data_IF_520380808676
#
_entry.id   IF_520380808676
#
_cell.length_a   1.000
_cell.length_b   1.000
_cell.length_c   1.000
_cell.angle_alpha   90.00
_cell.angle_beta   90.00
_cell.angle_gamma   90.00
#
_symmetry.space_group_name_H-M   'P 1'
#
loop_
_entity.id
_entity.type
_entity.pdbx_description
1 polymer ?
#
# COMPACT_ATOMS: atom_id res chain seq x y z
N UNK A 1 23.25 39.22 -28.76
CA UNK A 1 21.88 37.81 -29.29
C UNK A 1 21.24 37.74 -28.21
N UNK A 2 19.79 37.98 -28.13
CA UNK A 2 18.56 37.72 -27.18
C UNK A 2 18.19 35.87 -27.74
N UNK A 3 18.33 35.32 -26.60
CA UNK A 3 17.69 34.23 -26.79
C UNK A 3 16.47 34.07 -26.22
N UNK A 4 14.75 33.82 -27.10
CA UNK A 4 13.58 33.73 -26.86
C UNK A 4 13.05 32.25 -26.25
N UNK A 5 12.98 32.21 -24.85
CA UNK A 5 12.14 31.23 -24.33
C UNK A 5 10.57 31.25 -25.13
N UNK A 6 10.41 30.72 -25.68
CA UNK A 6 8.97 30.17 -25.88
C UNK A 6 8.14 29.59 -24.82
N UNK A 7 7.24 30.65 -24.23
CA UNK A 7 5.96 29.77 -23.55
C UNK A 7 5.18 28.97 -23.53
N UNK A 8 5.00 27.70 -24.00
CA UNK A 8 3.74 27.52 -24.73
C UNK A 8 2.89 27.08 -23.89
N UNK A 9 1.79 28.47 -24.11
CA UNK A 9 0.25 28.32 -23.01
C UNK A 9 -0.05 27.31 -24.36
N UNK A 10 -1.10 26.43 -23.78
CA UNK A 10 -2.07 25.29 -24.40
C UNK A 10 -3.50 26.25 -23.48
N UNK A 11 -4.02 27.14 -24.51
CA UNK A 11 -5.71 27.29 -24.55
C UNK A 11 -6.22 26.19 -24.59
N UNK A 12 -6.99 25.50 -23.77
CA UNK A 12 -8.00 24.72 -23.24
C UNK A 12 -9.30 25.32 -23.14
N UNK A 13 -9.78 25.27 -24.71
CA UNK A 13 -11.34 25.74 -25.55
C UNK A 13 -12.20 24.61 -24.59
N UNK A 14 -13.39 25.65 -24.07
CA UNK A 14 -13.87 24.64 -23.37
C UNK A 14 -15.38 23.44 -23.69
N UNK A 15 -15.45 22.96 -23.35
CA UNK A 15 -16.33 21.76 -24.15
C UNK A 15 -17.49 21.74 -22.56
N UNK A 16 -18.54 22.13 -22.66
CA UNK A 16 -19.55 21.79 -21.50
C UNK A 16 -19.87 20.62 -21.20
N UNK A 17 -19.21 19.77 -20.48
CA UNK A 17 -19.94 18.50 -19.68
C UNK A 17 -19.39 18.79 -18.11
N UNK A 18 -20.25 17.96 -17.69
CA UNK A 18 -20.52 18.15 -16.22
C UNK A 18 -19.42 17.33 -16.09
N UNK A 19 -18.18 17.41 -16.01
CA UNK A 19 -17.01 16.83 -15.27
C UNK A 19 -16.73 17.02 -13.81
N UNK A 20 -17.19 15.58 -13.42
CA UNK A 20 -17.21 15.73 -11.67
C UNK A 20 -15.58 15.47 -11.78
N UNK A 21 -14.84 16.70 -11.58
CA UNK A 21 -13.61 16.81 -11.01
C UNK A 21 -13.33 16.06 -9.48
N UNK A 22 -13.03 14.90 -9.91
CA UNK A 22 -12.36 14.47 -8.66
C UNK A 22 -11.13 14.99 -8.38
N UNK A 23 -11.02 16.36 -7.67
CA UNK A 23 -10.05 16.62 -6.44
C UNK A 23 -9.71 15.00 -5.51
N UNK A 24 -8.69 14.44 -5.73
CA UNK A 24 -7.78 14.06 -4.89
C UNK A 24 -7.35 15.17 -4.04
N UNK A 25 -7.39 14.90 -2.47
CA UNK A 25 -6.12 15.28 -1.72
C UNK A 25 -4.92 15.39 -2.16
N UNK A 26 -4.36 16.50 -3.22
CA UNK A 26 -3.24 15.39 -3.72
C UNK A 26 -2.34 16.31 -2.92
N UNK A 27 -1.73 15.19 -1.61
CA UNK A 27 -0.59 15.36 -0.82
C UNK A 27 0.82 15.06 -1.76
N UNK A 28 0.84 15.44 -2.70
CA UNK A 28 1.65 15.42 -3.82
C UNK A 28 2.07 13.75 -4.80
N UNK A 29 3.19 14.20 -5.23
CA UNK A 29 3.43 12.73 -6.43
C UNK A 29 4.08 11.66 -5.29
N UNK A 30 3.47 10.97 -5.46
CA UNK A 30 3.65 9.54 -4.68
C UNK A 30 5.35 9.16 -5.80
N UNK A 31 6.44 9.14 -4.71
CA UNK A 31 7.60 9.20 -5.24
C UNK A 31 8.51 7.72 -5.18
N UNK A 32 7.69 7.00 -4.72
CA UNK A 32 8.01 5.38 -5.55
C UNK A 32 8.01 5.25 -6.61
N UNK A 33 8.64 5.27 -7.59
CA UNK A 33 8.53 4.80 -9.01
C UNK A 33 7.99 3.06 -9.22
N UNK A 34 6.93 2.79 -10.03
CA UNK A 34 6.41 1.62 -9.94
C UNK A 34 6.06 0.92 -8.35
N UNK A 35 4.81 1.59 -7.76
CA UNK A 35 4.69 1.40 -6.50
C UNK A 35 3.89 0.01 -6.46
N UNK A 36 3.31 -0.50 -7.31
CA UNK A 36 2.01 -1.94 -7.18
C UNK A 36 2.60 -2.88 -8.41
N UNK A 37 4.09 -2.58 -8.66
CA UNK A 37 5.38 -3.81 -9.24
C UNK A 37 4.46 -4.10 -10.31
N UNK A 38 3.76 -2.99 -11.24
CA UNK A 38 2.72 -3.21 -12.02
C UNK A 38 4.00 -3.37 -13.51
N UNK A 39 4.96 -2.53 -13.42
CA UNK A 39 5.81 -2.21 -14.71
C UNK A 39 7.24 -3.52 -14.64
N UNK A 40 6.79 -4.55 -15.84
CA UNK A 40 7.92 -5.33 -15.38
C UNK A 40 8.53 -5.56 -17.12
N UNK A 41 9.47 -5.81 -17.24
CA UNK A 41 10.07 -6.39 -18.68
C UNK A 41 9.84 -7.71 -19.30
N UNK A 42 8.80 -8.59 -18.45
CA UNK A 42 8.34 -9.84 -18.94
C UNK A 42 7.99 -10.52 -17.54
N UNK A 43 6.99 -11.10 -18.07
CA UNK A 43 6.19 -12.44 -16.91
C UNK A 43 7.09 -13.08 -16.02
N UNK A 44 7.10 -12.99 -15.07
CA UNK A 44 8.19 -13.97 -13.96
C UNK A 44 7.66 -15.04 -14.52
N UNK A 45 8.97 -15.97 -14.42
CA UNK A 45 9.16 -17.65 -15.07
C UNK A 45 9.80 -18.20 -14.04
N UNK A 46 10.74 -17.67 -12.69
CA UNK A 46 11.61 -18.00 -11.54
C UNK A 46 10.97 -17.38 -10.45
N UNK A 47 11.99 -17.63 -9.19
CA UNK A 47 12.05 -17.31 -8.19
C UNK A 47 13.16 -16.13 -8.54
N UNK A 48 12.94 -15.43 -7.41
CA UNK A 48 14.50 -14.09 -7.53
C UNK A 48 14.49 -13.12 -8.69
N UNK A 49 13.24 -12.99 -9.37
CA UNK A 49 12.72 -12.37 -10.70
C UNK A 49 12.23 -11.17 -10.49
N UNK A 50 12.39 -10.09 -9.00
CA UNK A 50 12.13 -8.87 -9.33
C UNK A 50 13.43 -8.27 -9.85
N UNK A 51 14.30 -8.53 -10.03
CA UNK A 51 14.89 -7.53 -10.96
C UNK A 51 14.66 -7.83 -12.42
N UNK A 52 13.43 -8.18 -12.91
CA UNK A 52 12.67 -8.12 -13.57
C UNK A 52 11.71 -6.51 -13.81
N UNK A 53 11.85 -6.22 -12.47
CA UNK A 53 11.01 -5.25 -12.10
C UNK A 53 11.19 -3.76 -12.29
N UNK A 54 10.76 -3.10 -13.41
CA UNK A 54 10.96 -1.61 -13.17
C UNK A 54 11.18 -1.03 -11.94
N UNK A 55 12.34 -0.19 -12.05
CA UNK A 55 12.94 0.32 -10.86
C UNK A 55 13.12 -0.70 -9.76
N UNK A 56 12.87 -1.06 -9.57
CA UNK A 56 12.65 -2.50 -8.29
C UNK A 56 14.33 -3.25 -8.25
N UNK A 57 15.21 -3.29 -9.16
CA UNK A 57 16.34 -3.70 -9.44
C UNK A 57 17.69 -3.24 -8.71
N UNK A 58 17.14 -2.31 -7.99
CA UNK A 58 18.76 -1.67 -7.85
C UNK A 58 19.84 -2.59 -7.01
N UNK A 59 19.44 -3.75 -6.33
CA UNK A 59 20.88 -4.78 -5.61
C UNK A 59 20.36 -5.99 -6.58
N UNK A 60 21.44 -6.52 -7.15
CA UNK A 60 21.51 -8.17 -8.03
C UNK A 60 21.74 -8.75 -6.91
N UNK A 61 21.50 -9.02 -5.90
CA UNK A 61 21.70 -9.87 -4.69
C UNK A 61 20.80 -10.18 -3.85
N UNK A 62 19.67 -9.69 -4.21
CA UNK A 62 17.91 -9.86 -3.53
C UNK A 62 17.22 -10.70 -4.00
N UNK A 63 17.35 -12.03 -3.52
CA UNK A 63 16.45 -13.40 -4.13
C UNK A 63 15.23 -12.45 -4.25
N UNK A 64 14.40 -11.30 -4.07
CA UNK A 64 13.04 -11.26 -3.79
C UNK A 64 12.34 -11.97 -4.88
N UNK A 65 11.29 -12.18 -4.57
CA UNK A 65 10.08 -13.00 -5.75
C UNK A 65 9.33 -12.08 -6.51
N UNK A 66 8.90 -12.24 -7.67
CA UNK A 66 7.54 -11.33 -8.38
C UNK A 66 6.52 -12.23 -8.90
N UNK A 67 5.27 -11.90 -8.44
CA UNK A 67 3.89 -12.07 -8.84
C UNK A 67 3.33 -11.06 -9.92
N UNK A 68 2.98 -11.81 -10.61
CA UNK A 68 2.02 -11.34 -11.97
C UNK A 68 1.10 -11.92 -12.06
N UNK A 69 -0.34 -11.77 -12.19
CA UNK A 69 -1.26 -12.66 -13.19
C UNK A 69 -0.71 -12.85 -14.82
N UNK A 70 -0.17 -12.43 -15.23
CA UNK A 70 0.64 -12.75 -16.36
C UNK A 70 1.18 -14.14 -16.25
N UNK A 71 1.51 -14.06 -15.50
CA UNK A 71 2.25 -15.64 -15.32
C UNK A 71 1.61 -16.46 -15.51
N UNK A 72 2.72 -17.60 -16.32
CA UNK A 72 1.86 -19.22 -16.95
C UNK A 72 2.72 -20.06 -16.04
N UNK A 73 2.31 -21.04 -15.58
CA UNK A 73 2.66 -22.71 -15.04
C UNK A 73 3.55 -22.73 -15.88
N UNK A 74 4.62 -22.44 -15.79
CA UNK A 74 5.99 -23.04 -16.49
C UNK A 74 6.71 -23.87 -15.50
N UNK A 75 6.92 -25.81 -15.83
CA UNK A 75 7.49 -26.20 -16.03
C UNK A 75 8.53 -26.14 -17.21
N UNK A 76 10.15 -25.51 -16.59
CA UNK A 76 10.66 -26.10 -18.15
C UNK A 76 11.19 -26.78 -18.11
N UNK A 77 11.66 -27.72 -19.76
CA UNK A 77 12.01 -28.83 -19.60
C UNK A 77 13.48 -29.20 -18.10
N UNK A 78 14.27 -28.23 -18.79
CA UNK A 78 15.47 -27.75 -17.80
C UNK A 78 15.06 -27.90 -16.01
N UNK A 79 13.96 -27.53 -15.67
CA UNK A 79 13.61 -27.55 -14.42
C UNK A 79 13.17 -28.93 -13.98
N UNK A 80 12.44 -29.53 -14.77
CA UNK A 80 12.18 -31.04 -14.96
C UNK A 80 12.89 -32.21 -14.51
N UNK A 81 14.05 -31.83 -15.48
CA UNK A 81 15.45 -32.19 -15.27
C UNK A 81 15.93 -32.86 -13.91
N UNK A 82 16.30 -31.34 -12.90
CA UNK A 82 16.69 -31.06 -12.17
C UNK A 82 16.13 -31.54 -11.20
N UNK A 83 14.65 -31.78 -11.21
CA UNK A 83 13.78 -31.32 -10.05
C UNK A 83 12.65 -32.10 -10.60
N UNK A 84 12.58 -33.75 -10.77
CA UNK A 84 11.78 -34.69 -11.25
C UNK A 84 10.38 -34.65 -10.14
N UNK A 85 10.49 -34.38 -8.62
CA UNK A 85 9.58 -34.61 -7.95
C UNK A 85 9.24 -33.08 -7.55
N UNK A 86 9.11 -32.32 -7.77
CA UNK A 86 9.20 -31.20 -7.50
C UNK A 86 7.66 -30.68 -7.84
N UNK A 87 6.56 -29.86 -7.17
CA UNK A 87 5.56 -29.24 -7.72
C UNK A 87 6.41 -27.80 -8.49
N UNK A 88 5.36 -28.00 -9.06
CA UNK A 88 5.37 -26.78 -10.07
C UNK A 88 5.77 -25.13 -9.46
N UNK A 89 6.64 -24.58 -9.89
CA UNK A 89 6.82 -23.44 -9.79
C UNK A 89 5.53 -22.30 -10.24
N UNK A 90 4.91 -21.22 -9.77
CA UNK A 90 4.21 -21.26 -9.68
C UNK A 90 3.95 -19.01 -8.46
N UNK A 91 4.30 -17.96 -10.03
CA UNK A 91 4.40 -16.97 -9.44
C UNK A 91 3.01 -16.61 -10.21
N UNK A 92 2.17 -16.83 -10.58
CA UNK A 92 0.56 -16.26 -10.79
C UNK A 92 0.03 -15.93 -9.48
N UNK A 93 -0.79 -14.60 -10.29
CA UNK A 93 -1.25 -13.83 -9.39
C UNK A 93 -2.95 -14.61 -9.71
N UNK A 94 -4.02 -14.74 -8.73
CA UNK A 94 -3.83 -14.62 -7.19
C UNK A 94 -3.32 -15.84 -7.17
N UNK A 95 -3.35 -16.89 -7.15
CA UNK A 95 -2.55 -18.31 -6.88
C UNK A 95 -1.45 -18.62 -7.36
N UNK A 96 -0.66 -18.72 -6.37
CA UNK A 96 1.09 -18.83 -6.30
C UNK A 96 1.51 -20.15 -5.89
N UNK A 97 3.21 -20.42 -5.61
CA UNK A 97 3.74 -21.26 -4.99
C UNK A 97 3.39 -21.18 -3.49
N UNK A 98 3.44 -20.20 -3.14
CA UNK A 98 2.92 -19.38 -1.65
C UNK A 98 1.62 -19.72 -1.05
N UNK A 99 0.52 -19.63 -1.91
CA UNK A 99 -0.46 -19.27 -1.73
C UNK A 99 -1.81 -18.96 -2.60
N UNK A 100 -2.61 -18.00 -1.91
CA UNK A 100 -3.44 -17.50 -2.43
C UNK A 100 -3.90 -16.47 -2.29
N UNK A 101 -3.06 -15.37 -2.84
CA UNK A 101 -3.66 -13.90 -2.49
C UNK A 101 -3.72 -12.97 -3.86
N UNK A 102 -4.69 -12.21 -4.02
CA UNK A 102 -5.44 -11.13 -4.67
C UNK A 102 -4.30 -10.05 -4.66
N UNK A 103 -3.93 -9.46 -5.79
CA UNK A 103 -3.24 -8.32 -5.87
C UNK A 103 -4.07 -6.88 -5.29
N UNK A 104 -3.49 -6.10 -4.29
CA UNK A 104 -3.93 -5.42 -3.41
C UNK A 104 -4.46 -4.26 -4.53
N UNK A 105 -3.87 -3.74 -5.10
CA UNK A 105 -4.45 -3.08 -6.43
C UNK A 105 -3.25 -4.29 -8.09
N UNK A 106 -4.10 -3.38 -8.95
CA UNK A 106 -3.30 -3.93 -10.45
C UNK A 106 -3.01 -5.37 -10.05
N UNK A 107 -2.55 -6.21 -10.78
CA UNK A 107 -2.12 -7.12 -11.72
C UNK A 107 -1.03 -8.03 -10.94
N UNK A 108 -0.06 -7.13 -9.68
CA UNK A 108 1.24 -7.93 -9.15
C UNK A 108 1.52 -7.07 -7.97
N UNK A 109 2.50 -8.33 -7.29
CA UNK A 109 2.93 -8.14 -6.34
C UNK A 109 4.27 -8.69 -6.01
N UNK A 110 5.30 -8.25 -4.93
CA UNK A 110 6.51 -8.61 -4.67
C UNK A 110 6.18 -9.62 -3.40
N UNK A 111 7.17 -10.59 -3.49
CA UNK A 111 7.12 -11.41 -2.00
C UNK A 111 8.65 -11.37 -1.52
N UNK A 112 8.98 -11.69 -0.12
CA UNK A 112 9.91 -11.74 0.53
C UNK A 112 9.97 -12.75 1.62
N UNK A 113 11.12 -13.31 1.68
CA UNK A 113 11.55 -14.54 3.36
C UNK A 113 12.00 -13.45 3.94
N UNK A 114 11.51 -13.07 5.29
CA UNK A 114 12.15 -12.43 6.31
C UNK A 114 13.34 -12.72 6.64
N UNK A 115 14.21 -13.99 6.46
CA UNK A 115 15.56 -14.10 7.03
C UNK A 115 16.39 -13.42 6.19
N UNK A 116 16.36 -13.05 5.28
CA UNK A 116 17.46 -12.64 4.30
C UNK A 116 17.26 -12.16 2.98
N UNK A 117 16.01 -11.15 2.72
CA UNK A 117 15.36 -10.26 1.72
C UNK A 117 15.11 -9.45 1.99
N UNK A 118 15.18 -8.65 1.04
CA UNK A 118 14.32 -7.48 0.96
C UNK A 118 14.29 -6.91 -0.06
N UNK A 119 13.39 -5.71 -0.17
CA UNK A 119 12.97 -4.47 -1.55
C UNK A 119 13.44 -3.59 -1.29
N UNK A 120 14.03 -3.01 -2.69
CA UNK A 120 14.83 -1.81 -2.28
C UNK A 120 14.03 -0.96 -3.93
N UNK A 121 14.20 0.61 -3.56
CA UNK A 121 14.03 1.70 -5.20
C UNK A 121 14.40 2.73 -4.38
N UNK A 122 14.84 3.29 -5.78
CA UNK A 122 15.13 4.47 -6.00
C UNK A 122 14.48 5.94 -6.06
N UNK A 123 14.15 6.47 -4.94
CA UNK A 123 12.67 7.47 -5.73
C UNK A 123 13.04 8.46 -6.57
N UNK A 124 12.09 8.98 -7.11
CA UNK A 124 11.83 9.52 -8.43
C UNK A 124 12.94 11.07 -8.55
N UNK A 125 13.04 11.22 -7.19
CA UNK A 125 13.68 12.44 -5.99
C UNK A 125 14.00 12.37 -5.07
N UNK A 126 15.22 12.84 -4.87
CA UNK A 126 15.27 13.45 -3.06
C UNK A 126 14.47 13.83 -2.30
N UNK A 127 14.17 13.55 -0.75
CA UNK A 127 13.33 14.16 0.16
C UNK A 127 14.24 15.36 0.30
N UNK A 128 13.04 16.29 0.86
CA UNK A 128 12.95 17.47 0.66
C UNK A 128 13.59 17.94 2.34
N UNK A 129 14.69 18.78 3.02
CA UNK A 129 14.36 18.84 4.42
C UNK A 129 13.51 19.37 4.99
N UNK A 130 13.50 19.03 6.06
CA UNK A 130 12.14 19.16 7.08
C UNK A 130 11.07 19.22 6.87
N UNK A 131 10.83 18.45 5.36
CA UNK A 131 9.64 18.22 4.75
C UNK A 131 9.18 17.04 5.36
N UNK A 132 7.69 16.64 5.96
CA UNK A 132 6.67 15.62 6.24
C UNK A 132 6.58 14.81 5.09
N UNK A 133 7.06 13.37 5.28
CA UNK A 133 6.18 12.95 4.17
C UNK A 133 5.77 11.34 4.86
N UNK A 134 4.11 11.09 4.63
CA UNK A 134 3.50 10.27 4.56
C UNK A 134 3.91 8.93 3.73
N UNK A 135 4.39 7.62 4.53
CA UNK A 135 4.77 6.31 4.24
C UNK A 135 4.30 5.05 4.81
N UNK A 136 4.08 4.36 3.26
CA UNK A 136 3.09 3.18 3.45
C UNK A 136 3.63 1.92 2.43
N UNK A 137 3.33 0.82 2.90
CA UNK A 137 2.83 -0.31 2.17
C UNK A 137 2.31 -1.31 2.54
N UNK A 138 1.72 -1.93 2.13
CA UNK A 138 0.96 -3.34 2.52
C UNK A 138 1.92 -4.35 2.46
N UNK A 139 1.49 -5.46 3.51
CA UNK A 139 1.67 -7.03 3.05
C UNK A 139 0.74 -7.70 3.76
N UNK A 140 0.79 -8.79 3.11
CA UNK A 140 0.20 -9.98 3.49
C UNK A 140 0.78 -11.44 3.56
N UNK A 141 0.83 -12.14 5.03
CA UNK A 141 1.54 -13.13 4.95
C UNK A 141 1.07 -14.29 4.28
N UNK A 142 1.97 -15.09 3.88
CA UNK A 142 1.38 -16.45 2.54
C UNK A 142 1.05 -17.63 3.29
N UNK A 143 0.19 -18.11 2.49
CA UNK A 143 -0.60 -19.51 3.05
C UNK A 143 0.27 -20.26 3.51
N UNK A 144 1.88 -20.75 2.73
CA UNK A 144 2.54 -21.34 3.17
C UNK A 144 3.24 -20.96 4.38
N UNK A 145 3.50 -20.18 5.08
CA UNK A 145 4.36 -19.27 6.50
C UNK A 145 3.73 -20.41 7.61
N UNK A 146 4.30 -20.66 8.11
CA UNK A 146 4.36 -21.36 9.68
C UNK A 146 4.28 -20.48 10.88
N UNK A 147 5.00 -19.17 10.57
CA UNK A 147 5.27 -18.18 11.59
C UNK A 147 4.51 -16.86 11.02
N UNK A 148 4.44 -15.79 11.57
CA UNK A 148 4.27 -14.34 11.23
C UNK A 148 5.35 -13.81 12.17
N UNK A 149 5.62 -12.41 12.08
CA UNK A 149 6.65 -11.55 12.53
C UNK A 149 5.98 -10.59 13.05
N UNK A 150 6.72 -9.85 14.00
CA UNK A 150 6.26 -8.16 14.39
C UNK A 150 7.05 -7.39 13.26
N UNK A 151 8.03 -7.75 13.11
CA UNK A 151 9.40 -6.82 12.61
C UNK A 151 9.64 -6.42 11.30
N UNK A 152 8.60 -6.01 10.83
CA UNK A 152 8.31 -5.25 9.50
C UNK A 152 8.78 -4.39 8.98
N UNK A 153 9.54 -3.22 8.32
CA UNK A 153 9.48 -1.96 8.30
C UNK A 153 9.93 -1.47 7.27
N UNK A 154 10.02 -0.38 6.86
CA UNK A 154 10.83 0.26 5.71
C UNK A 154 12.23 1.18 6.25
N UNK A 155 13.21 1.33 6.06
CA UNK A 155 14.25 2.34 6.32
C UNK A 155 14.87 3.25 5.00
N UNK A 156 14.67 4.41 4.77
CA UNK A 156 15.14 5.47 3.94
C UNK A 156 16.23 5.72 4.75
N UNK A 157 16.82 5.65 3.16
CA UNK A 157 18.55 7.00 3.52
C UNK A 157 18.89 7.08 2.03
N UNK A 158 20.08 8.26 2.04
CA UNK A 158 20.47 8.97 1.46
C UNK A 158 21.64 8.11 0.49
N UNK A 159 21.97 7.27 0.42
CA UNK A 159 22.83 6.20 0.00
C UNK A 159 22.25 5.06 -0.21
N UNK A 160 22.75 4.68 -1.60
CA UNK A 160 22.22 2.95 -1.94
C UNK A 160 22.78 2.39 -0.61
N UNK A 161 21.60 1.63 -0.26
CA UNK A 161 21.71 0.28 0.74
C UNK A 161 22.88 -0.76 0.15
N UNK A 162 23.99 -0.99 0.63
CA UNK A 162 25.07 -2.08 -0.06
C UNK A 162 25.36 -2.72 1.06
N UNK A 163 24.50 -3.78 0.74
CA UNK A 163 25.67 -5.54 1.20
C UNK A 163 26.90 -5.26 1.09
N UNK A 164 27.85 -5.65 1.65
CA UNK A 164 29.15 -5.73 1.90
C UNK A 164 29.27 -7.17 1.95
N UNK A 165 29.11 -8.46 1.03
CA UNK A 165 29.42 -9.33 0.78
C UNK A 165 30.74 -10.23 1.30
N UNK A 166 31.06 -9.98 2.69
CA UNK A 166 32.02 -10.83 3.50
C UNK A 166 31.83 -11.76 4.11
N UNK A 167 31.53 -13.39 3.05
CA UNK A 167 31.18 -14.35 3.29
C UNK A 167 29.86 -14.68 3.65
N UNK A 168 29.03 -14.68 2.85
CA UNK A 168 28.04 -16.06 2.28
C UNK A 168 26.72 -15.77 3.09
N UNK A 169 26.47 -15.10 4.05
CA UNK A 169 26.01 -15.43 5.03
C UNK A 169 25.07 -13.77 5.61
N UNK A 170 24.54 -12.87 4.69
CA UNK A 170 25.02 -11.56 5.24
C UNK A 170 24.06 -10.67 4.83
N UNK A 171 23.03 -10.74 4.31
CA UNK A 171 21.45 -9.67 3.89
C UNK A 171 21.08 -9.16 5.03
N UNK A 172 21.33 -10.37 6.49
CA UNK A 172 20.59 -10.10 7.20
C UNK A 172 21.65 -8.98 8.01
N UNK A 173 22.74 -9.10 8.36
CA UNK A 173 23.57 -8.38 9.49
C UNK A 173 23.19 -6.72 8.88
N UNK A 174 23.33 -6.57 7.71
CA UNK A 174 23.04 -4.78 7.61
C UNK A 174 21.81 -4.03 8.18
N UNK A 175 20.99 -4.63 7.80
CA UNK A 175 19.65 -4.30 7.90
C UNK A 175 19.28 -4.27 9.46
N UNK A 176 20.06 -5.19 10.37
CA UNK A 176 20.05 -5.51 11.24
C UNK A 176 20.42 -4.83 12.77
N UNK A 177 21.39 -3.28 12.15
CA UNK A 177 22.23 -3.20 12.75
C UNK A 177 21.31 -1.59 13.09
N UNK A 178 20.37 -1.04 11.94
CA UNK A 178 19.71 0.01 11.69
C UNK A 178 18.59 -0.31 11.79
N UNK A 179 17.88 0.67 12.67
CA UNK A 179 16.27 0.41 12.61
C UNK A 179 15.64 1.46 11.52
N UNK A 180 14.53 0.65 11.34
CA UNK A 180 13.82 1.43 10.25
C UNK A 180 12.95 2.64 10.94
N UNK A 181 12.78 4.05 9.85
CA UNK A 181 11.95 4.74 10.75
C UNK A 181 10.76 4.16 10.61
N UNK A 182 9.91 3.63 9.53
CA UNK A 182 8.90 3.48 9.52
C UNK A 182 8.70 1.65 9.79
N UNK A 183 7.67 1.62 10.81
CA UNK A 183 7.94 0.09 11.57
C UNK A 183 6.29 -0.59 12.00
N UNK A 184 6.48 -1.60 11.62
CA UNK A 184 5.26 -2.19 12.41
C UNK A 184 4.96 -2.33 13.95
N UNK A 185 3.76 -1.91 13.99
CA UNK A 185 3.83 -1.71 15.85
C UNK A 185 4.38 -2.92 16.70
N UNK A 186 4.68 -2.54 17.47
CA UNK A 186 5.92 -3.85 18.05
C UNK A 186 4.84 -5.13 19.20
N UNK A 187 4.09 -4.54 19.08
CA UNK A 187 2.74 -5.35 19.59
C UNK A 187 2.03 -6.12 18.50
N UNK A 188 1.69 -6.00 17.40
CA UNK A 188 1.41 -6.20 16.33
C UNK A 188 1.62 -7.81 15.54
N UNK A 189 1.57 -8.60 15.73
CA UNK A 189 1.91 -9.68 15.04
C UNK A 189 1.44 -9.58 13.74
N UNK A 190 2.02 -9.78 12.61
CA UNK A 190 1.45 -9.83 10.94
C UNK A 190 0.96 -11.28 10.56
N UNK A 191 -0.07 -11.74 10.81
CA UNK A 191 -0.09 -13.33 10.64
C UNK A 191 -1.32 -13.55 10.13
N UNK A 192 -2.03 -12.26 9.43
CA UNK A 192 -3.35 -12.37 8.40
C UNK A 192 -2.74 -12.26 6.91
N UNK A 193 -3.84 -13.86 6.65
CA UNK A 193 -3.23 -14.73 5.28
C UNK A 193 -3.92 -14.43 4.32
N UNK A 194 -5.25 -13.04 4.48
CA UNK A 194 -6.29 -13.34 3.86
C UNK A 194 -6.50 -11.88 3.17
N UNK A 195 -6.03 -11.62 3.87
CA UNK A 195 -6.29 -9.53 3.80
C UNK A 195 -4.79 -8.75 3.25
N UNK A 196 -4.69 -7.43 3.01
CA UNK A 196 -3.96 -6.78 3.30
C UNK A 196 -3.45 -5.72 4.68
N UNK A 197 -2.52 -5.63 5.53
CA UNK A 197 -1.96 -5.17 6.70
C UNK A 197 -1.51 -3.85 6.42
N UNK A 198 -1.81 -2.85 6.34
CA UNK A 198 -0.85 -1.78 6.08
C UNK A 198 0.33 -1.50 7.04
N UNK A 199 1.37 -0.62 7.11
CA UNK A 199 2.33 -0.55 8.04
C UNK A 199 2.66 0.76 7.46
N UNK A 200 2.64 1.63 8.08
CA UNK A 200 2.22 3.26 7.94
C UNK A 200 3.16 4.24 8.67
N UNK A 201 3.35 5.32 8.43
CA UNK A 201 3.63 6.35 9.45
C UNK A 201 4.50 7.21 8.61
N UNK A 202 4.55 8.88 9.66
CA UNK A 202 5.28 10.15 9.07
C UNK A 202 6.95 9.88 9.24
N UNK A 203 7.38 10.69 8.27
CA UNK A 203 9.10 10.67 8.08
C UNK A 203 9.36 11.83 8.19
N UNK A 204 10.18 12.45 8.77
CA UNK A 204 10.35 14.14 8.27
C UNK A 204 12.34 13.82 7.73
N UNK A 205 11.64 14.32 6.71
CA UNK A 205 13.26 14.30 6.16
C UNK A 205 14.49 15.19 6.98
N UNK A 206 15.35 14.65 6.47
CA UNK A 206 16.47 15.08 7.20
C UNK A 206 17.32 15.77 6.15
N UNK A 207 17.11 15.86 4.46
CA UNK A 207 17.07 15.75 2.98
C UNK A 207 18.41 15.19 2.39
N UNK A 208 17.97 14.85 1.34
CA UNK A 208 18.86 14.13 0.73
C UNK A 208 18.62 12.30 -0.04
N UNK A 209 17.63 11.85 1.36
CA UNK A 209 17.54 10.69 1.18
C UNK A 209 16.30 10.77 -0.57
N UNK A 210 16.88 9.44 -0.61
CA UNK A 210 16.31 9.12 -2.04
C UNK A 210 16.40 7.41 -2.18
N UNK A 211 16.68 6.64 -1.11
CA UNK A 211 16.84 5.42 -1.33
C UNK A 211 15.43 4.82 -0.35
N UNK A 212 15.01 3.88 -0.67
CA UNK A 212 14.35 3.09 0.37
C UNK A 212 14.50 1.74 0.57
N UNK A 213 14.04 0.74 1.61
CA UNK A 213 14.25 -0.62 1.69
C UNK A 213 13.45 -1.16 2.85
N UNK A 214 12.64 -2.39 1.97
CA UNK A 214 11.54 -3.13 2.79
C UNK A 214 11.52 -4.24 2.80
N UNK A 215 11.96 -4.50 4.81
CA UNK A 215 12.15 -6.07 5.07
C UNK A 215 12.16 -6.12 6.30
N UNK A 216 12.71 -7.63 7.07
CA UNK A 216 12.91 -7.45 8.78
C UNK A 216 13.89 -6.41 8.90
N UNK A 217 14.30 -6.16 10.17
CA UNK A 217 15.00 -5.30 10.17
C UNK A 217 15.79 -5.78 11.90
N UNK A 218 15.70 -6.91 11.79
CA UNK A 218 15.96 -7.30 13.36
C UNK A 218 16.53 -9.15 12.78
N UNK A 219 17.62 -9.45 13.46
CA UNK A 219 17.97 -10.73 13.89
C UNK A 219 16.49 -11.90 14.21
N UNK A 220 17.22 -12.81 13.64
CA UNK A 220 16.12 -14.01 13.80
C UNK A 220 15.69 -14.59 15.95
N UNK A 221 14.73 -14.14 16.21
CA UNK A 221 14.80 -14.72 17.34
C UNK A 221 13.65 -15.04 17.54
N UNK A 222 13.19 -16.41 18.28
CA UNK A 222 11.87 -16.94 18.47
C UNK A 222 11.15 -16.22 19.36
N UNK A 223 11.28 -14.72 19.94
CA UNK A 223 10.10 -14.01 20.94
C UNK A 223 9.85 -13.19 19.71
N UNK A 224 9.84 -13.35 18.40
CA UNK A 224 9.84 -12.12 17.24
C UNK A 224 9.05 -12.66 16.74
N UNK A 225 9.04 -14.07 16.39
CA UNK A 225 7.65 -14.56 15.39
C UNK A 225 6.63 -15.43 16.80
N UNK A 226 5.30 -15.16 15.88
CA UNK A 226 4.21 -16.08 16.02
C UNK A 226 4.49 -17.15 15.43
N UNK A 227 4.34 -18.30 16.39
CA UNK A 227 3.98 -19.70 15.43
C UNK A 227 2.44 -19.61 15.15
N UNK A 228 1.77 -20.02 13.74
CA UNK A 228 0.64 -20.24 13.58
C UNK A 228 0.32 -21.30 13.43
N UNK A 229 0.77 -22.13 12.56
CA UNK A 229 0.54 -23.67 12.72
C UNK A 229 1.72 -24.74 12.77
N UNK A 230 1.45 -25.83 13.26
CA UNK A 230 2.28 -27.20 13.30
C UNK A 230 2.69 -27.24 11.87
N UNK A 231 4.04 -27.44 11.42
CA UNK A 231 5.03 -27.32 10.20
C UNK A 231 4.20 -27.83 9.08
N UNK A 232 3.44 -27.11 8.04
CA UNK A 232 3.10 -27.59 6.87
C UNK A 232 4.66 -27.66 6.07
N UNK A 233 4.62 -28.38 5.54
CA UNK A 233 5.76 -28.51 4.06
C UNK A 233 5.93 -27.27 3.26
N UNK A 234 6.22 -26.36 3.75
CA UNK A 234 6.87 -25.00 2.45
C UNK A 234 7.27 -25.88 1.10
N UNK A 235 6.95 -25.07 0.14
CA UNK A 235 6.83 -25.99 -1.31
C UNK A 235 9.12 -25.87 -0.98
N UNK A 236 8.75 -27.80 -1.26
CA UNK A 236 10.10 -28.14 -1.10
C UNK A 236 11.12 -27.37 -1.44
N UNK A 237 11.30 -25.94 -2.09
CA UNK A 237 12.24 -25.32 -2.63
C UNK A 237 12.98 -24.64 -1.25
N UNK A 238 12.26 -24.01 -0.38
CA UNK A 238 13.00 -23.95 0.55
C UNK A 238 12.95 -24.90 1.86
N UNK A 239 13.89 -25.81 1.49
CA UNK A 239 14.80 -26.42 2.57
C UNK A 239 15.60 -25.86 3.01
N UNK A 240 15.08 -24.76 3.79
CA UNK A 240 16.01 -23.82 4.94
C UNK A 240 15.58 -25.03 6.35
N UNK A 241 16.99 -25.45 7.08
CA UNK A 241 16.60 -25.82 8.34
C UNK A 241 16.19 -25.32 9.34
N UNK A 242 15.85 -24.19 9.15
CA UNK A 242 15.07 -23.38 10.12
C UNK A 242 13.29 -23.93 10.21
N UNK A 243 13.21 -23.51 11.51
CA UNK A 243 12.32 -24.06 11.94
C UNK A 243 10.49 -23.38 11.63
N UNK A 244 10.96 -22.42 11.60
CA UNK A 244 10.11 -21.62 11.45
C UNK A 244 10.10 -20.17 10.20
N UNK A 245 9.56 -20.41 9.19
CA UNK A 245 9.40 -19.12 8.14
C UNK A 245 8.28 -17.99 8.04
N UNK A 246 8.75 -16.88 7.32
CA UNK A 246 7.85 -16.29 7.66
C UNK A 246 7.88 -15.64 6.07
N UNK A 247 6.85 -16.00 5.03
CA UNK A 247 6.64 -14.93 3.93
C UNK A 247 5.85 -13.90 3.61
N UNK A 248 5.89 -13.33 2.92
CA UNK A 248 5.69 -12.21 3.18
C UNK A 248 5.22 -11.10 1.52
N UNK A 249 3.90 -11.38 0.71
CA UNK A 249 3.87 -10.71 -0.36
C UNK A 249 3.81 -8.79 0.67
N UNK A 250 4.34 -7.91 -0.55
CA UNK A 250 4.26 -6.44 -0.54
C UNK A 250 3.76 -6.18 -1.83
N UNK A 251 2.60 -5.11 -1.55
CA UNK A 251 2.36 -4.17 -2.75
C UNK A 251 1.90 -2.87 -2.04
N UNK A 252 1.88 -1.90 -3.36
CA UNK A 252 1.49 -0.44 -2.73
C UNK A 252 1.97 0.66 -1.86
N UNK A 253 3.71 0.47 -2.95
CA UNK A 253 4.16 0.96 -1.89
C UNK A 253 4.41 2.70 -2.11
N UNK A 254 3.99 3.42 -0.84
CA UNK A 254 4.14 4.85 -1.38
C UNK A 254 4.94 5.90 0.30
N UNK A 255 5.49 6.56 -1.07
CA UNK A 255 6.30 8.40 0.07
C UNK A 255 5.83 9.21 -0.64
N UNK A 256 4.79 9.71 -0.05
CA UNK A 256 4.68 11.12 -0.43
C UNK A 256 3.84 12.47 0.22
N UNK A 257 4.37 13.43 0.24
CA UNK A 257 4.90 14.92 0.59
C UNK A 257 3.35 14.86 1.23
N UNK A 258 3.86 15.21 2.51
CA UNK A 258 2.75 15.67 3.63
C UNK A 258 2.39 16.87 4.16
N UNK A 259 1.29 17.87 3.56
CA UNK A 259 1.18 18.73 3.33
C UNK A 259 0.48 19.15 4.97
N UNK A 260 0.91 19.64 5.96
CA UNK A 260 0.27 19.78 7.15
C UNK A 260 -0.68 21.29 6.76
N UNK A 261 -0.97 22.13 6.05
CA UNK A 261 -1.75 23.13 5.81
C UNK A 261 -3.01 22.33 4.55
N UNK A 262 -3.41 21.57 5.13
CA UNK A 262 -4.55 20.83 4.50
C UNK A 262 -5.72 21.80 4.52
N UNK A 263 -6.55 22.60 4.03
CA UNK A 263 -7.76 23.20 4.08
C UNK A 263 -8.78 22.98 2.69
N UNK A 264 -9.55 22.10 3.15
CA UNK A 264 -10.37 21.42 2.11
C UNK A 264 -11.58 22.45 1.23
N UNK A 265 -11.68 22.71 0.02
CA UNK A 265 -13.11 23.89 -0.48
C UNK A 265 -13.87 23.51 0.38
N UNK A 266 -15.24 24.64 0.42
CA UNK A 266 -16.43 24.22 0.66
C UNK A 266 -17.14 23.60 -0.73
N UNK A 267 -18.03 22.65 -0.40
CA UNK A 267 -18.41 22.17 -1.73
C UNK A 267 -18.13 20.90 -3.12
N UNK A 268 -16.71 20.86 -2.69
CA UNK A 268 -15.36 20.32 -3.06
C UNK A 268 -15.83 18.37 -2.15
N UNK A 269 -15.63 17.53 -3.10
CA UNK A 269 -15.63 16.21 -2.73
C UNK A 269 -14.48 15.94 -3.00
N UNK A 270 -14.10 15.69 -1.69
CA UNK A 270 -12.60 14.65 -1.67
C UNK A 270 -13.12 13.39 -1.01
N UNK A 271 -11.80 12.81 -1.49
CA UNK A 271 -11.53 11.23 -1.31
C UNK A 271 -10.79 11.26 0.15
N UNK A 272 -11.07 10.76 1.01
CA UNK A 272 -10.43 10.00 2.25
C UNK A 272 -9.15 9.09 1.52
N UNK A 273 -8.28 9.44 1.90
CA UNK A 273 -6.78 8.41 1.15
C UNK A 273 -6.58 7.47 2.03
N UNK A 274 -6.56 7.63 3.47
CA UNK A 274 -5.81 6.45 4.41
C UNK A 274 -6.84 5.86 5.27
N UNK A 275 -8.53 5.53 4.63
CA UNK A 275 -9.34 5.42 5.57
C UNK A 275 -9.04 3.39 5.02
N UNK A 276 -8.89 2.92 5.97
CA UNK A 276 -8.43 1.22 5.93
C UNK A 276 -9.78 0.69 6.77
N UNK A 277 -10.21 -0.68 5.99
CA UNK A 277 -11.60 -1.78 6.50
C UNK A 277 -10.67 -2.54 6.07
N UNK A 278 -11.10 -3.89 7.11
CA UNK A 278 -11.38 -4.91 6.38
C UNK A 278 -11.65 -5.57 5.78
N UNK A 279 -10.99 -7.11 4.88
CA UNK A 279 -12.24 -7.38 4.18
C UNK A 279 -13.38 -7.75 4.26
N UNK A 280 -14.71 -6.94 3.36
CA UNK A 280 -15.81 -7.32 4.04
C UNK A 280 -16.83 -6.49 5.57
N UNK A 281 -15.61 -6.19 5.50
CA UNK A 281 -16.27 -5.16 7.07
C UNK A 281 -16.06 -3.56 6.97
N UNK A 282 -16.72 -3.37 8.29
CA UNK A 282 -16.86 -1.80 8.09
C UNK A 282 -16.33 -0.75 9.64
N UNK A 283 -15.33 -2.06 10.13
CA UNK A 283 -14.76 -1.56 11.37
C UNK A 283 -13.37 -0.98 10.86
N UNK A 284 -13.32 0.64 11.22
CA UNK A 284 -12.08 1.32 11.12
C UNK A 284 -10.96 0.64 11.21
N UNK A 285 -9.70 0.60 10.78
CA UNK A 285 -8.50 0.14 10.98
C UNK A 285 -7.88 1.19 11.89
N UNK A 286 -7.26 1.28 12.78
CA UNK A 286 -6.37 1.94 13.75
C UNK A 286 -5.29 3.16 12.61
N UNK A 287 -5.02 2.85 11.80
CA UNK A 287 -3.97 3.90 10.43
C UNK A 287 -5.23 4.68 10.08
N UNK A 288 -6.38 4.45 10.06
CA UNK A 288 -7.24 5.39 9.56
C UNK A 288 -7.31 6.16 10.42
N UNK A 289 -6.76 6.03 11.67
CA UNK A 289 -6.73 7.39 12.66
C UNK A 289 -6.10 8.78 12.10
N UNK A 290 -4.82 8.42 11.79
CA UNK A 290 -4.53 10.32 11.52
C UNK A 290 -5.44 11.04 10.73
N UNK A 291 -6.11 10.62 9.50
CA UNK A 291 -6.20 11.28 8.41
C UNK A 291 -7.60 11.73 9.24
N UNK A 292 -8.46 11.00 10.22
CA UNK A 292 -9.32 11.39 10.72
C UNK A 292 -9.92 12.38 11.79
N UNK A 293 -8.22 12.64 12.55
CA UNK A 293 -8.08 13.35 13.89
C UNK A 293 -7.87 14.60 12.77
N UNK A 294 -7.35 14.62 11.68
CA UNK A 294 -6.96 16.10 11.20
C UNK A 294 -8.53 16.98 10.21
N UNK A 295 -9.36 15.39 9.96
CA UNK A 295 -10.45 16.29 9.39
C UNK A 295 -11.24 16.58 10.95
N UNK A 296 -11.30 15.82 12.11
CA UNK A 296 -11.88 16.30 13.08
C UNK A 296 -11.72 17.68 14.23
N UNK A 297 -9.49 17.97 13.52
CA UNK A 297 -9.17 18.73 14.41
C UNK A 297 -9.89 19.97 13.36
N UNK A 298 -9.62 20.09 11.95
CA UNK A 298 -10.42 21.04 11.06
C UNK A 298 -11.38 21.41 11.63
N UNK A 299 -12.48 20.63 11.71
CA UNK A 299 -13.94 20.27 11.91
C UNK A 299 -14.18 21.14 13.36
N UNK A 300 -13.59 21.14 14.10
CA UNK A 300 -13.70 21.37 15.75
C UNK A 300 -12.80 23.27 15.23
N UNK A 301 -11.96 23.66 14.17
CA UNK A 301 -11.62 25.10 14.57
C UNK A 301 -12.46 25.56 13.05
N UNK A 302 -13.50 25.04 12.58
CA UNK A 302 -14.33 25.99 11.61
C UNK A 302 -16.04 25.30 12.39
N UNK A 303 -16.42 25.39 13.54
CA UNK A 303 -18.07 25.31 13.76
C UNK A 303 -18.65 25.67 12.76
N UNK A 304 -18.90 26.63 12.49
CA UNK A 304 -19.60 26.96 10.58
C UNK A 304 -19.80 25.94 9.70
N UNK A 305 -19.12 24.96 9.37
CA UNK A 305 -19.03 23.92 8.82
C UNK A 305 -19.82 22.36 8.75
N UNK A 306 -20.70 21.92 8.37
CA UNK A 306 -20.73 20.93 8.15
C UNK A 306 -20.29 19.70 7.41
N UNK A 307 -20.12 18.39 7.81
CA UNK A 307 -19.51 17.55 6.69
C UNK A 307 -20.58 16.46 6.28
N UNK A 308 -20.47 15.97 4.69
CA UNK A 308 -21.15 15.09 4.35
C UNK A 308 -20.31 13.88 3.66
N UNK A 309 -20.61 12.38 4.41
CA UNK A 309 -20.01 11.25 3.56
C UNK A 309 -20.12 10.44 2.89
N UNK A 310 -19.80 10.41 2.00
CA UNK A 310 -20.56 8.49 0.90
C UNK A 310 -19.21 7.93 0.91
N UNK A 311 -20.03 6.74 1.39
CA UNK A 311 -18.82 5.81 1.08
C UNK A 311 -19.50 4.94 -0.45
N UNK A 312 -18.64 4.48 -1.16
CA UNK A 312 -18.54 3.53 -2.19
C UNK A 312 -17.82 2.28 -2.05
N UNK A 313 -18.54 1.00 -3.17
CA UNK A 313 -17.97 0.09 -3.39
C UNK A 313 -17.84 0.06 -4.89
N UNK A 314 -16.94 -1.13 -5.37
CA UNK A 314 -16.99 -1.30 -6.74
C UNK A 314 -18.11 -2.48 -6.59
N UNK A 315 -17.72 -3.25 -8.11
CA UNK A 315 -18.97 -3.57 -8.63
C UNK A 315 -19.60 -5.37 -8.08
N UNK A 316 -18.72 -5.93 -7.31
CA UNK A 316 -18.67 -7.03 -7.07
C UNK A 316 -19.95 -7.30 -5.81
N UNK A 317 -20.73 -7.92 -5.68
CA UNK A 317 -21.86 -8.16 -4.75
C UNK A 317 -23.25 -8.00 -5.53
N UNK A 318 -24.18 -7.62 -5.03
CA UNK A 318 -25.72 -7.26 -4.93
C UNK A 318 -25.43 -5.81 -4.95
N UNK A 319 -26.59 -5.38 -5.44
CA UNK A 319 -26.77 -3.30 -5.51
C UNK A 319 -26.88 -3.31 -3.62
N UNK A 320 -27.74 -4.20 -3.36
CA UNK A 320 -28.34 -4.33 -2.30
C UNK A 320 -27.21 -4.30 -1.07
N UNK A 321 -26.48 -5.47 -0.95
CA UNK A 321 -25.54 -5.68 -0.19
C UNK A 321 -24.07 -4.13 -0.31
N UNK A 322 -23.60 -3.90 -1.57
CA UNK A 322 -23.09 -2.94 -2.01
C UNK A 322 -23.38 -1.20 -1.32
N UNK A 323 -24.61 -1.23 -1.80
CA UNK A 323 -25.18 0.13 -0.42
C UNK A 323 -25.58 -0.28 0.97
N UNK A 324 -25.39 -1.35 1.19
CA UNK A 324 -25.40 -1.65 2.99
C UNK A 324 -24.00 -1.42 3.47
N UNK A 325 -22.87 -1.94 2.36
CA UNK A 325 -21.44 -2.09 2.96
C UNK A 325 -21.25 -0.50 3.38
N UNK A 326 -21.41 -0.11 1.90
CA UNK A 326 -20.91 1.46 1.89
C UNK A 326 -21.44 2.74 3.05
N UNK A 327 -22.71 2.15 3.00
CA UNK A 327 -23.63 2.94 3.98
C UNK A 327 -22.80 2.37 5.30
N UNK A 328 -22.59 1.55 5.90
CA UNK A 328 -21.66 0.97 6.97
C UNK A 328 -20.42 1.67 7.05
N UNK A 329 -19.87 1.98 5.99
CA UNK A 329 -18.14 2.08 6.37
C UNK A 329 -18.56 3.84 6.09
N UNK A 330 -19.87 4.77 5.60
CA UNK A 330 -19.40 6.14 5.89
C UNK A 330 -20.13 6.13 7.37
N UNK A 331 -21.13 5.27 7.61
CA UNK A 331 -21.35 5.69 9.28
C UNK A 331 -20.26 5.48 10.18
N UNK A 332 -19.04 4.55 9.87
CA UNK A 332 -17.90 4.18 10.96
C UNK A 332 -17.25 5.42 11.29
N UNK A 333 -16.87 6.62 9.80
CA UNK A 333 -16.34 7.54 9.88
C UNK A 333 -17.16 8.57 10.78
N UNK A 334 -18.52 9.04 10.26
CA UNK A 334 -19.29 9.47 10.95
C UNK A 334 -19.14 9.24 12.37
N UNK A 335 -19.21 8.05 12.75
CA UNK A 335 -18.76 8.05 14.36
C UNK A 335 -17.86 8.44 14.78
N UNK A 336 -16.71 8.05 14.38
CA UNK A 336 -15.57 8.56 14.59
C UNK A 336 -15.46 9.56 14.59
N UNK A 337 -15.75 10.69 13.93
CA UNK A 337 -15.95 12.39 14.01
C UNK A 337 -16.54 12.78 15.07
N UNK A 338 -17.73 11.95 14.97
CA UNK A 338 -18.75 12.30 16.27
C UNK A 338 -17.80 12.41 17.97
N UNK A 339 -17.18 11.01 17.64
CA UNK A 339 -16.32 10.54 19.22
C UNK A 339 -15.43 11.24 19.14
N UNK A 340 -14.92 11.90 18.26
CA UNK A 340 -13.62 13.13 18.38
C UNK A 340 -14.35 14.78 18.59
N UNK A 341 -15.15 14.92 18.97
CA UNK A 341 -16.38 16.10 19.30
C UNK A 341 -16.83 16.97 18.35
N UNK A 342 -16.86 16.22 17.24
CA UNK A 342 -18.21 17.06 16.09
C UNK A 342 -19.52 16.36 16.64
N UNK A 343 -20.25 17.70 16.29
CA UNK A 343 -21.31 17.71 17.02
C UNK A 343 -22.49 17.12 15.69
N UNK A 344 -23.33 15.82 16.38
CA UNK A 344 -23.59 14.96 15.06
C UNK A 344 -24.74 15.30 14.55
N UNK A 345 -25.58 16.62 14.68
CA UNK A 345 -26.19 17.61 13.76
C UNK A 345 -25.52 18.05 12.43
N UNK A 346 -24.38 18.04 12.70
CA UNK A 346 -22.97 18.47 11.85
C UNK A 346 -22.50 17.33 10.65
N UNK A 347 -22.63 16.01 11.24
CA UNK A 347 -22.37 14.66 10.35
C UNK A 347 -23.38 14.17 9.63
N UNK A 348 -23.87 14.56 8.57
CA UNK A 348 -24.41 13.76 7.23
C UNK A 348 -23.47 13.04 6.81
N UNK A 349 -24.20 11.53 6.57
CA UNK A 349 -23.25 10.08 5.94
C UNK A 349 -24.39 9.35 5.31
N UNK A 350 -24.20 8.87 3.90
CA UNK A 350 -24.47 7.84 3.28
C UNK A 350 -23.77 7.15 2.47
N UNK A 351 -24.70 5.85 1.94
CA UNK A 351 -23.60 5.39 1.30
C UNK A 351 -24.04 5.20 -0.58
N UNK A 352 -23.72 5.07 -1.83
CA UNK A 352 -24.09 4.77 -2.89
C UNK A 352 -23.25 3.52 -3.34
N UNK A 353 -23.21 2.88 -2.60
CA UNK A 353 -22.86 1.28 -3.21
C UNK A 353 -21.94 1.51 -4.43
N UNK A 354 -22.52 0.74 -5.65
CA UNK A 354 -21.59 0.71 -6.67
C UNK A 354 -22.05 1.40 -7.77
N UNK A 355 -22.77 2.62 -7.29
CA UNK A 355 -24.15 3.37 -8.85
C UNK A 355 -22.83 4.36 -9.38
N UNK A 356 -21.65 4.64 -8.54
CA UNK A 356 -21.19 6.02 -8.59
C UNK A 356 -19.70 5.69 -8.82
N UNK A 357 -19.00 4.93 -10.22
CA UNK A 357 -18.00 4.57 -10.38
C UNK A 357 -16.90 5.65 -10.95
N UNK A 358 -15.56 5.50 -10.10
CA UNK A 358 -15.03 6.58 -10.25
C UNK A 358 -13.99 5.69 -11.80
N UNK A 359 -13.42 4.66 -11.89
CA UNK A 359 -12.84 3.82 -12.68
C UNK A 359 -13.49 2.24 -13.27
N UNK A 360 -13.07 2.18 -14.25
CA UNK A 360 -13.37 0.83 -14.24
C UNK A 360 -12.67 -0.34 -14.01
N UNK A 361 -14.50 -0.68 -13.65
CA UNK A 361 -14.37 -2.16 -12.53
C UNK A 361 -14.19 -3.55 -13.36
N UNK A 362 -13.88 -3.67 -14.55
CA UNK A 362 -13.51 -4.64 -15.11
C UNK A 362 -11.78 -4.32 -14.88
N UNK A 363 -10.98 -3.89 -14.49
CA UNK A 363 -9.72 -3.88 -14.08
C UNK A 363 -9.34 -3.99 -12.52
N UNK A 364 -8.59 -4.58 -11.92
CA UNK A 364 -8.15 -4.37 -10.26
C UNK A 364 -7.77 -3.06 -9.89
N UNK A 365 -7.08 -2.31 -10.51
CA UNK A 365 -6.92 -1.29 -10.20
C UNK A 365 -7.81 -0.55 -10.34
N UNK A 366 -8.63 -0.30 -11.11
CA UNK A 366 -10.46 0.71 -11.24
C UNK A 366 -11.07 0.25 -9.99
N UNK A 367 -11.47 -1.20 -9.37
CA UNK A 367 -12.54 -1.55 -8.84
C UNK A 367 -11.59 -0.90 -7.08
N UNK A 368 -9.98 -1.23 -7.18
CA UNK A 368 -9.55 -0.25 -6.08
C UNK A 368 -10.03 0.80 -5.58
N UNK A 369 -9.87 1.57 -6.80
CA UNK A 369 -10.10 3.03 -6.60
C UNK A 369 -11.92 3.86 -6.40
N UNK A 370 -12.86 2.26 -6.72
CA UNK A 370 -13.82 2.42 -6.81
C UNK A 370 -14.54 2.31 -5.18
N UNK A 371 -13.64 1.45 -5.16
CA UNK A 371 -14.23 1.19 -3.08
C UNK A 371 -13.13 2.16 -2.32
N UNK A 372 -13.67 3.69 -1.79
CA UNK A 372 -13.14 4.57 -1.22
C UNK A 372 -14.91 5.06 -0.51
N UNK A 373 -14.04 6.20 0.25
CA UNK A 373 -14.98 7.01 1.40
C UNK A 373 -14.91 8.76 0.90
N UNK A 374 -15.47 8.93 0.34
CA UNK A 374 -15.64 10.46 -0.12
C UNK A 374 -16.02 11.54 1.10
N UNK A 375 -15.74 12.92 1.00
CA UNK A 375 -16.41 13.99 2.21
C UNK A 375 -16.78 15.32 1.37
N UNK A 376 -17.47 15.79 1.49
CA UNK A 376 -17.64 17.57 1.20
C UNK A 376 -18.05 18.02 3.01
N UNK A 377 -17.64 19.34 2.47
CA UNK A 377 -17.82 20.39 3.28
C UNK A 377 -18.73 21.11 2.53
N UNK A 378 -19.69 21.71 3.39
CA UNK A 378 -20.71 22.74 3.40
C UNK A 378 -20.81 23.91 4.83
N UNK A 379 -21.12 24.56 4.17
CA UNK A 379 -21.60 26.11 5.13
C UNK A 379 -22.80 25.84 5.77
N UNK A 380 -23.22 26.11 7.06
CA UNK A 380 -24.29 26.13 7.87
C UNK A 380 -25.04 26.98 7.75
N UNK A 381 -24.71 28.70 7.47
CA UNK A 381 -24.60 29.68 7.06
C UNK A 381 -25.06 29.84 5.48
N UNK A 382 -26.14 30.63 5.18
CA UNK A 382 -26.73 31.04 3.46
C UNK A 382 -25.35 31.58 3.30
N UNK A 383 -24.73 31.36 2.13
CA UNK A 383 -23.77 31.79 1.53
C UNK A 383 -24.59 33.41 0.58
N UNK A 384 -24.65 34.07 1.33
CA UNK A 384 -25.30 35.74 0.80
C UNK A 384 -24.59 36.10 -0.70
N UNK A 385 -25.35 35.56 -1.78
CA UNK A 385 -25.33 35.79 -3.15
C UNK A 385 -25.05 37.49 -3.51
#
# INVERSE_FOLDING_TARGET
MKDIYTVFFLLFIGISGIGYGQYYVNTGQNLVPNPGFEDARACPKDCDYIGGVVAWNLFPNFSADYFHRCANVYQTKEYRQRFPNEEILNFSVPRSMFGYQEARSGDAYAGISMCNEALAVKLLRPLVKDSVYKVEFFVSLADSSNAGTRYFGMYISEMPIRITTDNHMLVSSFLLDVPPQIQNPPDRFLTDTANWTPISGFYTAKGGEQYIAIGGFYPYHDSLVQKIRDNRPLAKIYRSTEKQLAYYFVDDVSVVPYNEKWTPEIGVKYVLQYIYFDFDKSELLPESADELNRLSEYLNLHPDLEIVITGHTDNFGTETYNLNLSNNRAKAVADYLAENGIARQRIDFSGAGSSEPVADNGTAQGRSLNRRVEFELKSVLPVEK
#
